data_IF_633573675426
#
_entry.id   IF_633573675426
#
_cell.length_a   1.000
_cell.length_b   1.000
_cell.length_c   1.000
_cell.angle_alpha   90.00
_cell.angle_beta   90.00
_cell.angle_gamma   90.00
#
_symmetry.space_group_name_H-M   'P 1'
#
loop_
_entity.id
_entity.type
_entity.pdbx_description
1 polymer ?
#
# COMPACT_ATOMS: atom_id res chain seq x y z
N UNK A 1 -23.77 -11.07 -5.72
CA UNK A 1 -24.07 -10.73 -4.88
C UNK A 1 -23.85 -10.06 -3.85
N UNK A 2 -23.31 -9.12 -2.93
CA UNK A 2 -22.53 -8.94 -2.23
C UNK A 2 -23.75 -8.58 -1.15
N UNK A 3 -23.71 -9.57 -0.40
CA UNK A 3 -24.28 -9.51 1.34
C UNK A 3 -24.30 -8.40 1.99
N UNK A 4 -23.08 -8.07 2.53
CA UNK A 4 -22.21 -7.04 3.25
C UNK A 4 -23.39 -6.19 2.87
N UNK A 5 -23.74 -4.83 3.58
CA UNK A 5 -24.32 -3.68 3.27
C UNK A 5 -22.79 -2.88 2.64
N UNK A 6 -21.75 -2.62 3.44
CA UNK A 6 -20.91 -1.95 3.69
C UNK A 6 -20.40 -2.26 2.26
N UNK A 7 -19.81 -3.56 1.88
CA UNK A 7 -19.08 -3.98 0.63
C UNK A 7 -19.67 -3.28 -0.53
N UNK A 8 -21.22 -3.94 -0.05
CA UNK A 8 -22.17 -3.36 -1.50
C UNK A 8 -22.12 -1.78 -1.86
N UNK A 9 -21.98 -1.08 -0.48
CA UNK A 9 -21.66 0.51 -0.67
C UNK A 9 -20.61 0.79 -1.38
N UNK A 10 -19.16 0.60 -0.88
CA UNK A 10 -18.07 0.31 -1.40
C UNK A 10 -18.19 0.35 -3.00
N UNK A 11 -18.54 -0.95 -3.27
CA UNK A 11 -18.44 -1.26 -4.46
C UNK A 11 -19.52 -0.84 -5.72
N UNK A 12 -20.94 0.09 -5.14
CA UNK A 12 -21.55 0.75 -5.76
C UNK A 12 -20.60 2.15 -6.00
N UNK A 13 -19.77 2.55 -4.83
CA UNK A 13 -19.36 4.16 -4.98
C UNK A 13 -18.27 3.92 -6.01
N UNK A 14 -17.39 2.64 -5.98
CA UNK A 14 -16.28 2.34 -6.99
C UNK A 14 -16.87 2.21 -8.25
N UNK A 15 -18.12 1.59 -8.80
CA UNK A 15 -18.93 1.71 -9.94
C UNK A 15 -19.14 3.11 -10.17
N UNK A 16 -19.52 3.68 -9.38
CA UNK A 16 -20.25 5.16 -10.00
C UNK A 16 -18.94 5.91 -10.03
N UNK A 17 -17.88 6.37 -9.63
CA UNK A 17 -16.55 6.65 -9.64
C UNK A 17 -15.68 6.30 -10.84
N UNK A 18 -16.35 5.05 -11.58
CA UNK A 18 -15.72 4.44 -12.50
C UNK A 18 -15.90 5.11 -13.86
N UNK A 19 -17.41 5.01 -13.79
CA UNK A 19 -18.70 6.08 -14.65
C UNK A 19 -18.42 7.10 -14.49
N UNK A 20 -17.96 7.82 -13.68
CA UNK A 20 -17.74 9.35 -13.68
C UNK A 20 -16.27 9.47 -14.61
N UNK A 21 -15.44 8.99 -14.15
CA UNK A 21 -13.99 8.75 -14.48
C UNK A 21 -14.35 8.34 -16.14
N UNK A 22 -14.95 7.27 -16.49
CA UNK A 22 -15.04 7.21 -17.85
C UNK A 22 -16.31 8.18 -19.10
N UNK A 23 -16.47 9.27 -18.05
CA UNK A 23 -17.88 9.72 -18.77
C UNK A 23 -17.12 11.26 -19.66
N UNK A 24 -15.84 11.61 -19.17
CA UNK A 24 -15.31 12.16 -20.14
C UNK A 24 -14.86 13.66 -19.03
N UNK A 25 -15.05 13.55 -17.52
CA UNK A 25 -15.12 14.78 -16.55
C UNK A 25 -13.73 14.62 -16.07
N UNK A 26 -12.69 14.22 -16.32
CA UNK A 26 -11.05 14.22 -16.56
C UNK A 26 -10.92 15.21 -17.32
N UNK A 27 -11.45 15.66 -18.36
CA UNK A 27 -10.87 16.25 -19.28
C UNK A 27 -11.92 17.65 -19.03
N UNK A 28 -12.73 18.04 -18.13
CA UNK A 28 -13.06 19.16 -18.03
C UNK A 28 -11.83 20.12 -17.37
N UNK A 29 -12.48 21.46 -17.21
CA UNK A 29 -11.28 22.70 -17.43
C UNK A 29 -10.02 22.34 -15.88
N UNK A 30 -10.48 21.43 -14.77
CA UNK A 30 -9.86 21.72 -13.75
C UNK A 30 -8.66 20.74 -14.09
N UNK A 31 -8.70 19.39 -15.00
CA UNK A 31 -7.71 18.53 -15.09
C UNK A 31 -6.69 19.11 -16.09
N UNK A 32 -7.61 19.83 -17.16
CA UNK A 32 -6.74 20.44 -18.40
C UNK A 32 -5.43 21.77 -17.36
N UNK A 33 -6.09 22.68 -16.73
CA UNK A 33 -5.47 22.88 -15.50
C UNK A 33 -3.89 22.87 -14.77
N UNK A 34 -4.23 21.55 -14.24
CA UNK A 34 -2.97 20.84 -13.72
C UNK A 34 -2.00 20.99 -14.40
N UNK A 35 -2.08 20.09 -15.80
CA UNK A 35 -0.96 20.57 -16.48
C UNK A 35 -0.57 21.83 -17.24
N UNK A 36 -1.72 22.78 -16.93
CA UNK A 36 -0.96 24.01 -17.44
C UNK A 36 -0.30 24.44 -16.27
N UNK A 37 -0.37 23.86 -14.89
CA UNK A 37 0.49 24.72 -14.15
C UNK A 37 1.96 23.95 -14.39
N UNK A 38 2.04 23.10 -14.93
CA UNK A 38 3.39 22.36 -15.50
C UNK A 38 4.50 22.87 -16.42
N UNK A 39 5.46 22.69 -16.88
CA UNK A 39 6.37 23.35 -17.60
C UNK A 39 7.38 22.19 -18.69
N UNK A 40 7.81 22.45 -19.50
CA UNK A 40 8.60 21.40 -20.27
C UNK A 40 8.25 20.23 -20.79
N UNK A 41 8.80 19.30 -20.07
CA UNK A 41 8.76 18.09 -20.16
C UNK A 41 7.98 17.04 -19.71
N UNK A 42 7.28 17.78 -18.36
CA UNK A 42 6.40 17.60 -17.39
C UNK A 42 4.87 17.96 -17.85
N UNK A 43 4.69 18.90 -18.54
CA UNK A 43 3.88 19.30 -18.68
C UNK A 43 3.24 18.68 -20.25
N UNK A 44 4.09 18.49 -20.98
CA UNK A 44 3.84 17.41 -22.17
C UNK A 44 3.71 16.02 -21.90
N UNK A 45 4.42 15.06 -20.97
CA UNK A 45 3.76 14.11 -20.59
C UNK A 45 2.21 14.31 -19.69
N UNK A 46 2.55 15.17 -19.12
CA UNK A 46 0.85 15.06 -18.20
C UNK A 46 0.00 15.47 -19.48
N UNK A 47 0.02 16.50 -20.52
CA UNK A 47 -1.16 16.80 -21.82
C UNK A 47 -0.91 15.18 -22.62
N UNK A 48 0.16 13.87 -22.78
CA UNK A 48 0.14 12.98 -23.16
C UNK A 48 -0.68 12.30 -22.59
N UNK A 49 -0.61 12.05 -21.15
CA UNK A 49 -1.84 11.00 -20.50
C UNK A 49 -3.36 11.29 -20.89
N UNK A 50 -3.22 12.53 -20.80
CA UNK A 50 -4.76 13.29 -20.83
C UNK A 50 -5.21 12.87 -22.31
N UNK A 51 -4.91 13.06 -23.56
CA UNK A 51 -5.08 12.25 -24.38
C UNK A 51 -4.75 10.94 -24.89
N UNK A 52 -4.40 10.42 -24.38
CA UNK A 52 -3.98 8.80 -24.01
C UNK A 52 -5.96 8.46 -23.53
N UNK A 53 -6.02 8.62 -22.31
CA UNK A 53 -7.36 8.92 -21.14
C UNK A 53 -8.48 9.49 -22.11
N UNK A 54 -8.17 10.16 -22.62
CA UNK A 54 -9.63 10.75 -23.87
C UNK A 54 -10.02 9.91 -24.92
N UNK A 55 -8.65 9.20 -25.95
CA UNK A 55 -8.56 8.44 -26.67
C UNK A 55 -9.02 6.69 -26.23
N UNK A 56 -8.86 6.77 -24.78
CA UNK A 56 -9.23 5.11 -24.69
C UNK A 56 -10.98 5.32 -24.29
N UNK A 57 -11.25 6.63 -23.56
CA UNK A 57 -12.66 6.67 -23.17
C UNK A 57 -13.89 6.96 -24.35
N UNK A 58 -13.10 7.53 -25.40
CA UNK A 58 -13.94 7.96 -26.94
C UNK A 58 -13.90 6.48 -27.70
N UNK A 59 -13.03 5.33 -26.89
CA UNK A 59 -12.77 4.44 -27.99
C UNK A 59 -12.34 4.78 -29.31
N UNK A 60 -11.38 5.59 -29.59
CA UNK A 60 -11.00 6.11 -30.67
C UNK A 60 -9.59 6.06 -31.00
N UNK A 61 -8.88 5.44 -31.54
CA UNK A 61 -7.12 5.43 -31.84
C UNK A 61 -6.66 6.84 -32.48
N UNK A 62 -7.55 7.39 -33.22
CA UNK A 62 -7.04 8.82 -34.08
C UNK A 62 -6.79 9.59 -32.98
N UNK A 63 -7.55 9.70 -31.70
CA UNK A 63 -7.22 10.68 -31.10
C UNK A 63 -5.54 10.72 -30.33
N UNK A 64 -5.20 9.39 -30.33
CA UNK A 64 -3.87 9.28 -30.00
C UNK A 64 -2.44 10.31 -30.78
N UNK A 65 -2.98 10.43 -31.86
CA UNK A 65 -2.30 11.34 -33.18
C UNK A 65 -2.10 12.41 -32.45
N UNK A 66 -2.85 12.92 -31.65
CA UNK A 66 -2.63 14.59 -31.49
C UNK A 66 -1.53 14.34 -30.25
N UNK A 67 -0.98 13.00 -29.37
CA UNK A 67 0.30 13.60 -28.84
C UNK A 67 1.54 13.43 -30.12
N UNK A 68 2.25 14.69 -29.79
CA UNK A 68 3.22 14.83 -30.57
C UNK A 68 4.22 13.81 -31.04
N UNK A 69 4.74 13.56 -32.56
CA UNK A 69 5.86 12.84 -33.05
C UNK A 69 7.08 12.18 -31.87
N UNK A 70 7.38 13.35 -31.53
CA UNK A 70 8.31 13.82 -30.47
C UNK A 70 8.32 12.92 -29.11
N UNK A 71 7.38 12.57 -28.56
CA UNK A 71 6.80 11.88 -27.86
C UNK A 71 6.59 10.82 -28.28
N UNK A 72 7.21 9.83 -29.14
CA UNK A 72 6.66 8.50 -29.67
C UNK A 72 6.61 7.34 -28.58
N UNK A 73 7.21 7.70 -27.82
CA UNK A 73 6.77 6.60 -27.13
C UNK A 73 5.72 6.70 -26.53
N UNK A 74 5.08 7.60 -25.47
CA UNK A 74 3.75 7.54 -25.10
C UNK A 74 2.82 7.75 -26.12
N UNK A 75 3.23 7.96 -27.58
CA UNK A 75 2.00 7.94 -28.48
C UNK A 75 1.75 6.34 -28.54
N UNK A 76 2.79 5.46 -28.51
CA UNK A 76 2.83 3.59 -28.75
C UNK A 76 2.12 3.62 -27.56
N UNK A 77 2.55 3.99 -26.88
CA UNK A 77 1.72 3.24 -25.25
C UNK A 77 0.02 3.66 -25.31
N UNK A 78 -0.67 4.90 -26.21
CA UNK A 78 -1.69 5.24 -26.71
C UNK A 78 -2.04 4.21 -27.29
N UNK A 79 -1.64 3.79 -28.59
CA UNK A 79 -2.11 2.67 -29.60
C UNK A 79 -2.01 1.24 -28.72
N UNK A 80 -1.18 1.30 -27.93
CA UNK A 80 -1.65 -0.47 -27.81
C UNK A 80 -2.43 -0.77 -27.18
N UNK A 81 -3.61 0.17 -26.49
CA UNK A 81 -4.57 0.12 -25.92
C UNK A 81 -5.94 -0.35 -26.75
N UNK A 82 -5.48 0.23 -28.29
CA UNK A 82 -6.47 -0.24 -29.28
C UNK A 82 -5.92 -1.63 -30.32
N UNK A 83 -4.71 -2.10 -29.69
CA UNK A 83 -4.37 -3.32 -30.74
C UNK A 83 -5.46 -4.70 -30.52
N UNK A 84 -5.82 -5.05 -31.39
CA UNK A 84 -6.66 -6.46 -31.12
C UNK A 84 -5.75 -7.42 -30.05
N UNK A 85 -6.51 -7.82 -29.28
CA UNK A 85 -5.34 -9.27 -28.28
C UNK A 85 -5.62 -10.38 -29.02
N UNK A 86 -4.39 -10.63 -29.22
CA UNK A 86 -4.77 -11.74 -29.84
C UNK A 86 -5.30 -13.03 -29.16
N UNK A 87 -6.41 -13.79 -29.76
CA UNK A 87 -7.37 -14.60 -29.47
C UNK A 87 -6.12 -16.00 -28.72
N UNK A 88 -6.60 -16.17 -27.48
CA UNK A 88 -6.04 -17.15 -26.59
C UNK A 88 -6.27 -18.31 -27.01
N UNK A 89 -5.91 -19.13 -27.41
CA UNK A 89 -6.64 -20.85 -27.67
C UNK A 89 -6.82 -21.29 -26.40
N UNK A 90 -7.60 -22.85 -26.25
CA UNK A 90 -8.34 -22.84 -25.49
C UNK A 90 -7.11 -23.83 -24.32
N UNK A 91 -6.55 -24.39 -24.89
CA UNK A 91 -4.75 -25.02 -24.53
C UNK A 91 -4.19 -23.82 -23.13
N UNK A 92 -3.93 -22.71 -24.50
CA UNK A 92 -3.10 -21.46 -23.75
C UNK A 92 -4.20 -21.16 -22.60
N UNK A 93 -5.40 -20.62 -22.30
CA UNK A 93 -6.25 -20.56 -21.12
C UNK A 93 -5.89 -21.44 -20.48
N UNK A 94 -6.25 -22.60 -20.43
CA UNK A 94 -6.25 -24.01 -19.44
C UNK A 94 -4.90 -24.16 -18.84
N UNK A 95 -3.58 -24.03 -19.41
CA UNK A 95 -2.17 -23.27 -19.11
C UNK A 95 -2.12 -22.30 -18.21
N UNK A 96 -2.91 -21.34 -18.65
CA UNK A 96 -2.40 -19.66 -17.86
C UNK A 96 -3.04 -20.45 -16.74
N UNK A 97 -4.63 -20.47 -16.40
CA UNK A 97 -5.69 -20.21 -15.33
C UNK A 97 -4.94 -20.83 -14.31
N UNK A 98 -4.36 -22.46 -14.10
CA UNK A 98 -3.92 -22.81 -13.23
C UNK A 98 -2.31 -21.44 -12.06
N UNK A 99 -2.15 -20.24 -12.95
CA UNK A 99 -0.58 -19.93 -12.53
C UNK A 99 -0.76 -18.47 -12.01
N UNK A 100 -2.14 -18.21 -11.95
CA UNK A 100 -2.94 -16.60 -12.01
C UNK A 100 -4.11 -16.56 -10.27
N UNK A 101 -3.51 -16.87 -9.38
CA UNK A 101 -4.03 -16.50 -7.86
C UNK A 101 -5.15 -15.14 -8.36
N UNK A 102 -5.80 -14.38 -8.36
CA UNK A 102 -6.89 -13.26 -8.06
C UNK A 102 -7.30 -13.11 -7.11
N UNK A 103 -7.15 -13.80 -5.59
CA UNK A 103 -6.93 -13.56 -4.32
C UNK A 103 -5.73 -12.46 -3.20
N UNK A 104 -5.58 -11.87 -2.95
CA UNK A 104 -4.27 -12.48 -2.08
C UNK A 104 -4.06 -13.34 -0.81
N UNK A 105 -2.78 -13.54 -0.64
CA UNK A 105 -2.96 -14.68 -0.31
C UNK A 105 -2.16 -14.41 1.49
N UNK A 106 -2.82 -14.86 2.55
CA UNK A 106 -2.29 -15.03 3.54
C UNK A 106 -1.76 -16.12 4.09
N UNK A 107 -0.50 -16.52 4.01
CA UNK A 107 0.48 -17.80 4.25
C UNK A 107 0.69 -17.85 6.06
N UNK A 108 -0.20 -18.70 6.67
CA UNK A 108 0.08 -18.99 8.21
C UNK A 108 0.87 -20.22 8.69
N UNK A 109 1.64 -20.51 9.34
CA UNK A 109 2.27 -21.56 9.87
C UNK A 109 1.69 -22.48 10.11
N UNK A 110 1.46 -23.52 9.66
CA UNK A 110 0.95 -25.22 10.11
C UNK A 110 2.07 -25.53 10.68
N UNK A 111 1.77 -26.63 11.24
CA UNK A 111 2.46 -27.98 12.06
C UNK A 111 3.88 -28.39 11.12
N UNK A 112 5.09 -28.08 11.53
CA UNK A 112 6.09 -28.35 10.37
C UNK A 112 7.06 -27.11 9.99
N UNK A 113 6.81 -27.48 8.31
CA UNK A 113 7.77 -26.37 7.08
C UNK A 113 5.83 -26.55 6.47
N UNK A 114 4.86 -27.08 6.99
CA UNK A 114 3.85 -26.39 5.79
C UNK A 114 3.61 -25.02 6.41
N UNK A 115 2.73 -24.35 5.27
CA UNK A 115 1.87 -23.09 5.31
C UNK A 115 0.84 -23.45 5.09
N UNK A 116 -0.37 -22.36 5.09
CA UNK A 116 -2.07 -22.63 4.88
C UNK A 116 -2.18 -21.26 4.52
N UNK A 117 -3.05 -21.21 3.44
CA UNK A 117 -3.45 -20.04 2.86
C UNK A 117 -5.03 -19.62 3.66
N UNK A 118 -4.97 -18.54 4.87
CA UNK A 118 -6.02 -18.48 5.57
C UNK A 118 -6.46 -17.25 5.37
N UNK A 119 -6.23 -16.01 3.87
CA UNK A 119 -6.33 -15.12 3.35
C UNK A 119 -8.18 -15.00 3.66
N UNK A 120 -9.15 -15.98 2.87
CA UNK A 120 -10.68 -15.63 2.81
C UNK A 120 -11.06 -15.80 4.49
N UNK A 121 -10.63 -16.78 5.29
CA UNK A 121 -10.91 -16.87 6.66
C UNK A 121 -10.49 -15.77 7.31
N UNK A 122 -9.27 -15.48 7.03
CA UNK A 122 -9.21 -14.05 7.78
C UNK A 122 -9.62 -12.57 7.37
N UNK A 123 -10.28 -12.42 6.01
CA UNK A 123 -11.07 -11.34 5.63
C UNK A 123 -9.43 -10.49 4.88
N UNK A 124 -8.98 -11.12 4.62
CA UNK A 124 -7.78 -10.59 3.34
C UNK A 124 -7.58 -10.76 1.79
N UNK A 125 -8.34 -11.77 1.48
CA UNK A 125 -8.56 -12.61 0.38
C UNK A 125 -9.02 -11.21 -0.61
N UNK A 126 -9.70 -10.33 -0.96
CA UNK A 126 -9.72 -9.25 -1.80
C UNK A 126 -8.93 -8.13 -1.66
N UNK A 127 -8.24 -7.94 -2.79
CA UNK A 127 -7.25 -6.67 -2.93
C UNK A 127 -7.56 -6.14 -4.18
N UNK A 128 -8.10 -6.51 -5.37
CA UNK A 128 -7.86 -6.05 -6.50
C UNK A 128 -6.68 -5.78 -7.21
N UNK A 129 -6.55 -5.10 -7.79
CA UNK A 129 -5.27 -4.67 -8.51
C UNK A 129 -3.97 -4.42 -7.89
N UNK A 130 -3.71 -5.07 -7.04
CA UNK A 130 -2.89 -4.48 -5.75
C UNK A 130 -1.32 -4.34 -6.50
N UNK A 131 -0.94 -3.29 -6.06
CA UNK A 131 0.34 -3.18 -6.54
C UNK A 131 1.76 -3.06 -4.99
N UNK A 132 1.32 -2.53 -4.33
CA UNK A 132 1.95 -2.08 -2.94
C UNK A 132 1.04 -2.69 -1.58
N UNK A 133 1.79 -3.08 -0.48
CA UNK A 133 1.47 -3.53 0.72
C UNK A 133 2.01 -3.29 1.81
N UNK A 134 1.33 -1.96 2.70
CA UNK A 134 2.14 -1.69 3.80
C UNK A 134 1.41 -2.63 4.91
N UNK A 135 2.35 -3.41 5.99
CA UNK A 135 1.83 -3.91 7.33
C UNK A 135 2.51 -2.72 8.49
N UNK A 136 1.50 -2.56 9.23
CA UNK A 136 2.15 -1.70 10.31
C UNK A 136 0.49 -1.40 11.57
N UNK A 137 0.83 -1.30 12.24
CA UNK A 137 0.17 -0.41 13.76
C UNK A 137 -0.64 0.57 13.34
N UNK A 138 -1.34 0.72 12.35
CA UNK A 138 -1.72 2.46 12.40
C UNK A 138 -2.74 3.25 13.26
N UNK A 139 -3.02 2.28 14.62
CA UNK A 139 -4.04 2.97 15.44
C UNK A 139 -3.28 2.54 16.67
N UNK A 140 -1.79 1.93 16.87
CA UNK A 140 -1.40 1.78 18.06
C UNK A 140 -2.18 0.76 19.36
N UNK A 141 -2.62 0.15 18.26
CA UNK A 141 -3.26 -1.38 19.46
C UNK A 141 -2.45 -2.09 19.64
N UNK A 142 -1.55 -2.28 19.20
CA UNK A 142 -0.61 -3.31 19.46
C UNK A 142 -0.64 -4.63 18.02
N UNK A 143 -1.73 -4.84 17.30
CA UNK A 143 -1.87 -5.43 16.10
C UNK A 143 -1.54 -4.87 14.64
N UNK A 144 -0.97 -5.38 13.89
CA UNK A 144 -0.34 -4.84 12.66
C UNK A 144 -1.82 -4.98 11.99
N UNK A 145 -1.88 -3.82 11.31
CA UNK A 145 -3.16 -3.52 9.84
C UNK A 145 -2.53 -3.90 8.63
N UNK A 146 -3.57 -3.80 7.97
CA UNK A 146 -2.92 -3.79 6.25
C UNK A 146 -3.71 -2.49 5.26
N UNK A 147 -2.29 -1.64 4.76
CA UNK A 147 -2.70 -1.28 3.92
C UNK A 147 -2.44 -1.41 2.13
N UNK A 148 -3.28 -1.62 1.03
CA UNK A 148 -2.93 -1.77 -0.23
C UNK A 148 -3.32 -0.91 -1.00
N UNK A 149 -2.16 -0.35 -1.99
CA UNK A 149 -2.52 0.58 -2.62
C UNK A 149 -3.02 -0.03 -4.52
N UNK A 150 -3.60 0.44 -4.99
CA UNK A 150 -4.53 -0.57 -6.08
C UNK A 150 -4.37 0.31 -6.92
N UNK A 151 -5.25 -0.02 -7.96
CA UNK A 151 -5.16 0.71 -9.63
C UNK A 151 -4.63 -0.17 -11.32
N UNK A 152 -6.05 0.59 -11.75
CA UNK A 152 -4.82 -0.05 -13.36
C UNK A 152 -5.42 0.46 -14.39
N UNK A 153 -4.72 0.43 -15.23
CA UNK A 153 -5.19 1.55 -16.52
C UNK A 153 -5.94 0.19 -17.58
N UNK A 154 -5.88 -0.63 -17.31
CA UNK A 154 -6.57 -1.92 -18.37
C UNK A 154 -7.97 -1.44 -18.37
N UNK A 155 -8.49 -1.08 -19.48
CA UNK A 155 -9.44 -0.87 -19.84
C UNK A 155 -10.99 -2.34 -19.30
N UNK A 156 -12.23 -1.74 -18.95
CA UNK A 156 -12.90 -2.31 -18.54
C UNK A 156 -12.43 -3.63 -16.89
N UNK A 157 -11.45 -3.31 -16.54
CA UNK A 157 -10.83 -3.64 -15.00
C UNK A 157 -11.51 -3.12 -13.88
N UNK A 158 -12.17 -3.54 -12.85
CA UNK A 158 -12.85 -2.51 -11.96
C UNK A 158 -11.65 -2.66 -10.92
N UNK A 159 -11.09 -1.39 -10.63
CA UNK A 159 -10.23 -1.05 -9.56
C UNK A 159 -10.92 -0.49 -8.48
N UNK A 160 -10.94 -1.29 -7.07
CA UNK A 160 -11.74 -0.67 -6.16
C UNK A 160 -10.59 0.64 -5.51
N UNK A 161 -11.11 0.92 -4.71
CA UNK A 161 -10.13 2.38 -3.64
C UNK A 161 -8.84 2.13 -3.45
N UNK A 162 -7.76 2.36 -2.62
CA UNK A 162 -6.59 1.77 -2.16
C UNK A 162 -7.17 1.11 -0.61
N UNK A 163 -7.32 0.00 -0.30
CA UNK A 163 -7.91 -0.52 0.79
C UNK A 163 -7.10 -0.66 1.79
N UNK A 164 -7.72 -0.67 3.07
CA UNK A 164 -7.13 -0.45 4.72
C UNK A 164 -8.04 -1.49 5.11
N UNK A 165 -7.48 -2.45 6.14
CA UNK A 165 -7.89 -3.74 6.42
C UNK A 165 -7.49 -3.41 8.06
N UNK A 166 -8.24 -3.12 9.04
CA UNK A 166 -7.90 -3.23 10.13
C UNK A 166 -8.00 -4.45 10.82
N UNK A 167 -7.15 -4.67 11.59
CA UNK A 167 -6.83 -6.08 12.58
C UNK A 167 -7.58 -5.82 13.54
N UNK A 168 -9.11 -6.94 13.87
CA UNK A 168 -8.98 -7.00 15.01
C UNK A 168 -8.75 -7.37 16.15
N UNK A 169 -7.35 -7.80 16.64
CA UNK A 169 -6.70 -8.33 17.54
C UNK A 169 -7.26 -10.42 17.42
N UNK A 170 -8.11 -11.06 16.84
CA UNK A 170 -8.34 -11.85 17.00
C UNK A 170 -7.70 -12.95 15.51
N UNK A 171 -7.03 -12.03 15.08
CA UNK A 171 -6.14 -12.69 13.63
C UNK A 171 -7.20 -12.47 12.34
N UNK A 172 -8.39 -11.73 12.87
CA UNK A 172 -9.40 -11.55 11.74
C UNK A 172 -9.13 -10.24 11.42
N UNK A 173 -9.54 -9.72 9.55
CA UNK A 173 -9.67 -8.48 9.04
C UNK A 173 -10.97 -7.59 9.15
N UNK A 174 -11.10 -6.57 9.02
CA UNK A 174 -12.59 -6.03 8.34
C UNK A 174 -11.76 -4.90 7.62
N UNK A 175 -12.44 -4.55 6.43
CA UNK A 175 -12.33 -3.49 5.42
C UNK A 175 -12.63 -2.28 6.04
N UNK A 176 -12.22 -1.19 6.24
CA UNK A 176 -12.11 -0.19 7.11
C UNK A 176 -11.48 1.29 6.39
N UNK A 177 -11.39 0.79 5.29
CA UNK A 177 -11.11 2.41 4.68
C UNK A 177 -12.15 3.43 4.63
N UNK A 178 -13.03 3.30 4.76
CA UNK A 178 -13.96 4.49 4.50
C UNK A 178 -13.99 4.87 6.02
N UNK A 179 -14.41 4.41 6.89
CA UNK A 179 -13.92 4.46 8.49
C UNK A 179 -13.00 5.55 8.98
N UNK A 180 -11.65 4.81 8.53
CA UNK A 180 -10.39 5.63 8.87
C UNK A 180 -9.98 6.51 7.70
N UNK A 181 -11.22 6.97 7.12
CA UNK A 181 -10.63 8.43 5.87
C UNK A 181 -9.48 8.06 4.73
N UNK A 182 -9.15 6.95 4.46
CA UNK A 182 -8.35 6.28 3.77
C UNK A 182 -8.75 5.71 1.91
N UNK A 183 -10.10 6.30 2.26
CA UNK A 183 -9.93 6.14 0.93
C UNK A 183 -9.63 7.10 -0.34
N UNK A 184 -9.19 6.70 -1.57
CA UNK A 184 -8.25 6.96 -2.46
C UNK A 184 -8.79 6.03 -3.74
N UNK A 185 -9.16 6.62 -4.56
CA UNK A 185 -9.72 6.09 -6.01
C UNK A 185 -9.17 6.03 -7.32
N UNK A 186 -7.24 6.98 -6.73
CA UNK A 186 -6.57 7.04 -7.45
C UNK A 186 -5.69 5.96 -8.00
N UNK A 187 -5.13 5.96 -9.24
CA UNK A 187 -4.53 4.60 -9.70
C UNK A 187 -3.18 4.53 -8.84
N UNK A 188 -2.88 4.07 -7.45
CA UNK A 188 -1.67 4.32 -6.92
C UNK A 188 -0.72 2.99 -7.07
N UNK A 189 0.13 3.20 -6.97
CA UNK A 189 1.72 2.38 -7.26
C UNK A 189 2.44 2.17 -6.24
N UNK A 190 2.62 3.01 -5.17
CA UNK A 190 3.47 3.27 -4.39
C UNK A 190 3.22 4.02 -3.10
N UNK A 191 3.31 2.97 -2.30
CA UNK A 191 3.02 3.78 -0.57
C UNK A 191 4.13 3.76 0.09
N UNK A 192 4.03 4.77 1.32
CA UNK A 192 5.21 4.47 2.41
C UNK A 192 4.76 4.82 3.72
N UNK A 193 4.71 4.46 5.22
CA UNK A 193 4.13 4.67 6.42
C UNK A 193 5.62 5.17 6.92
N UNK A 194 5.12 6.03 8.03
CA UNK A 194 5.74 7.00 8.97
C UNK A 194 5.29 7.76 9.57
N UNK A 195 6.19 8.06 10.93
CA UNK A 195 5.45 9.07 12.00
C UNK A 195 6.25 10.57 11.16
N UNK A 196 5.26 11.30 10.88
CA UNK A 196 5.96 12.48 10.13
C UNK A 196 5.86 13.65 10.90
N UNK A 197 5.11 14.02 11.75
CA UNK A 197 5.47 14.92 13.27
C UNK A 197 5.90 14.71 14.35
N UNK A 198 6.28 13.26 14.38
CA UNK A 198 7.18 12.94 15.57
C UNK A 198 5.66 12.66 16.83
N UNK A 199 4.99 12.44 16.31
CA UNK A 199 4.25 12.23 17.79
C UNK A 199 3.73 10.76 18.10
N UNK A 200 4.26 9.86 17.27
CA UNK A 200 4.39 8.54 17.42
C UNK A 200 3.09 7.42 17.01
N UNK A 201 2.48 8.75 16.17
CA UNK A 201 1.22 7.43 14.97
C UNK A 201 1.84 7.45 13.66
N UNK A 202 1.50 6.25 13.08
CA UNK A 202 1.99 6.02 11.38
C UNK A 202 1.04 6.80 10.62
N UNK A 203 1.61 7.63 10.03
CA UNK A 203 1.07 8.23 8.72
C UNK A 203 1.32 7.88 7.31
N UNK A 204 0.51 7.74 6.40
CA UNK A 204 0.56 7.33 5.42
C UNK A 204 0.76 8.14 4.07
N UNK A 205 1.71 8.04 3.26
CA UNK A 205 2.02 8.64 1.80
C UNK A 205 1.32 7.91 0.63
N UNK A 206 1.03 8.41 -0.04
CA UNK A 206 0.49 7.61 -1.56
C UNK A 206 0.95 8.25 -2.71
N UNK A 207 1.16 7.03 -3.75
CA UNK A 207 1.97 7.81 -4.44
C UNK A 207 0.99 7.53 -6.04
N UNK A 208 0.02 8.31 -6.23
CA UNK A 208 -0.49 7.79 -7.29
C UNK A 208 -0.05 7.73 -8.89
N UNK A 209 0.19 7.10 -9.94
CA UNK A 209 0.82 7.08 -11.05
C UNK A 209 0.01 8.52 -12.12
N UNK A 210 0.69 9.35 -12.07
CA UNK A 210 0.47 10.40 -12.94
C UNK A 210 -0.52 11.90 -12.14
N UNK A 211 -0.52 11.14 -11.03
CA UNK A 211 -1.29 11.97 -9.91
C UNK A 211 -0.48 12.91 -8.56
N UNK A 212 -0.81 13.67 -8.18
CA UNK A 212 -0.19 14.72 -6.68
C UNK A 212 0.04 13.21 -6.14
N UNK A 213 0.76 13.51 -5.04
CA UNK A 213 1.34 12.73 -3.58
C UNK A 213 0.32 13.63 -3.08
N UNK A 214 -0.41 12.43 -2.55
CA UNK A 214 -1.54 12.19 -1.24
C UNK A 214 -0.75 11.90 0.19
N UNK A 215 -0.72 12.60 1.24
CA UNK A 215 -0.51 12.21 2.27
C UNK A 215 -2.09 12.12 3.46
N UNK A 216 -2.16 10.80 3.65
CA UNK A 216 -2.91 10.69 4.98
C UNK A 216 -2.27 11.02 6.33
N UNK A 217 -2.75 12.15 7.15
CA UNK A 217 -1.77 12.49 8.37
C UNK A 217 -3.10 11.59 9.02
N UNK A 218 -2.02 10.37 10.16
CA UNK A 218 -3.17 10.01 10.79
C UNK A 218 -3.29 11.01 12.56
N UNK A 219 -4.78 11.27 12.72
CA UNK A 219 -5.28 12.15 13.60
C UNK A 219 -5.81 11.02 14.86
N UNK A 220 -5.36 9.70 14.86
CA UNK A 220 -5.96 8.79 15.58
C UNK A 220 -5.25 9.27 17.72
N UNK A 221 -6.10 9.26 18.29
CA UNK A 221 -5.80 9.29 19.51
C UNK A 221 -5.95 8.36 20.46
N UNK A 222 -5.51 7.43 19.75
CA UNK A 222 -5.53 5.27 20.28
C UNK A 222 -4.22 5.06 20.56
N UNK A 223 -4.03 4.73 21.63
CA UNK A 223 -3.03 3.67 22.05
C UNK A 223 -1.47 4.44 21.78
N UNK A 224 -0.34 4.15 23.09
CA UNK A 224 0.89 4.17 23.08
C UNK A 224 1.59 4.00 21.99
N UNK A 225 3.07 4.44 21.74
CA UNK A 225 3.83 3.78 20.80
C UNK A 225 4.86 3.29 21.26
N UNK A 226 5.76 3.37 20.92
CA UNK A 226 7.86 3.25 20.98
C UNK A 226 8.09 2.96 19.36
N UNK A 227 9.16 3.18 19.06
CA UNK A 227 9.97 3.55 18.02
C UNK A 227 11.42 3.27 17.99
N UNK A 228 12.12 2.38 17.09
CA UNK A 228 13.03 2.26 17.53
C UNK A 228 14.28 3.01 16.34
N UNK A 229 15.46 3.78 16.55
CA UNK A 229 16.45 3.29 15.54
C UNK A 229 17.39 2.87 15.66
N UNK A 230 18.41 2.54 13.93
CA UNK A 230 19.59 1.43 14.64
C UNK A 230 20.69 2.83 14.27
N UNK A 231 21.56 1.93 14.87
CA UNK A 231 23.32 2.63 14.57
C UNK A 231 24.26 1.46 15.04
N UNK A 232 24.17 0.60 14.11
CA UNK A 232 25.28 -0.83 13.86
C UNK A 232 27.04 -0.19 13.26
N UNK A 233 27.24 -0.32 14.14
CA UNK A 233 28.78 -0.04 13.43
C UNK A 233 29.60 -0.93 13.25
N UNK A 234 29.07 -2.58 13.59
CA UNK A 234 29.48 -3.45 12.92
C UNK A 234 29.19 -3.99 11.73
N UNK A 235 28.23 -3.86 11.38
CA UNK A 235 27.47 -4.38 10.27
C UNK A 235 26.51 -3.23 9.27
N UNK A 236 25.56 -3.33 9.60
CA UNK A 236 24.46 -2.73 8.35
C UNK A 236 24.00 -1.38 9.37
N UNK A 237 24.88 0.06 9.26
CA UNK A 237 24.42 1.34 10.16
C UNK A 237 22.96 1.13 9.76
N UNK A 238 22.09 0.84 9.13
CA UNK A 238 20.35 1.20 9.74
C UNK A 238 20.05 -0.17 10.46
N UNK A 239 20.68 -0.88 10.86
CA UNK A 239 20.26 -2.00 11.34
C UNK A 239 19.02 -3.31 10.39
N UNK A 240 19.49 -2.61 9.17
CA UNK A 240 18.26 -3.54 8.35
C UNK A 240 18.32 -5.53 8.18
N UNK A 241 17.60 -6.11 8.81
CA UNK A 241 17.40 -7.28 8.87
C UNK A 241 17.22 -7.52 10.45
N UNK A 242 17.53 -6.81 11.48
CA UNK A 242 17.16 -6.58 12.71
C UNK A 242 16.05 -6.97 13.07
N UNK A 243 16.20 -8.29 14.32
CA UNK A 243 14.93 -8.23 14.58
C UNK A 243 14.45 -8.11 16.45
N UNK A 244 13.97 -7.50 16.49
CA UNK A 244 13.49 -6.79 17.69
C UNK A 244 11.86 -7.78 18.11
N UNK A 245 12.80 -8.41 19.65
CA UNK A 245 11.20 -8.72 20.33
C UNK A 245 10.73 -7.75 21.42
N UNK A 246 9.68 -7.05 21.70
CA UNK A 246 9.29 -6.57 22.90
C UNK A 246 8.38 -7.30 23.94
N UNK A 247 8.48 -6.93 24.91
CA UNK A 247 7.45 -7.62 26.49
C UNK A 247 7.02 -6.25 26.59
N UNK A 248 5.82 -6.45 26.80
CA UNK A 248 4.70 -4.94 27.59
C UNK A 248 4.48 -5.13 28.48
N UNK A 249 4.07 -4.33 29.24
CA UNK A 249 3.53 -4.32 30.78
C UNK A 249 2.53 -5.16 30.88
N UNK A 250 1.62 -5.33 29.94
CA UNK A 250 0.54 -6.17 30.16
C UNK A 250 0.63 -8.53 29.53
N UNK A 251 1.94 -8.09 29.37
CA UNK A 251 2.81 -9.42 29.15
C UNK A 251 2.34 -9.64 28.02
N UNK A 252 2.27 -8.74 26.71
CA UNK A 252 1.90 -9.09 25.65
C UNK A 252 3.13 -9.02 24.94
N UNK A 253 3.66 -9.89 23.90
CA UNK A 253 4.98 -10.22 23.17
C UNK A 253 4.83 -9.75 22.01
N UNK A 254 5.47 -8.45 21.13
CA UNK A 254 5.29 -8.50 19.75
C UNK A 254 6.77 -8.47 19.32
N UNK A 255 6.84 -9.18 17.68
CA UNK A 255 7.91 -9.14 17.25
C UNK A 255 7.83 -8.08 15.94
N UNK A 256 8.89 -7.98 15.43
CA UNK A 256 9.44 -7.00 13.95
C UNK A 256 10.55 -7.58 13.31
N UNK A 257 10.68 -7.46 12.45
CA UNK A 257 12.13 -7.37 11.50
C UNK A 257 11.90 -5.83 10.70
N UNK A 258 13.24 -5.12 10.88
CA UNK A 258 13.50 -4.20 10.21
C UNK A 258 13.80 -4.15 8.50
N UNK A 259 12.81 -4.38 7.73
CA UNK A 259 12.93 -4.34 6.14
C UNK A 259 13.29 -2.58 5.18
N UNK A 260 14.11 -2.68 4.64
CA UNK A 260 13.73 -1.56 3.93
C UNK A 260 13.18 -1.17 2.49
N UNK A 261 12.65 -2.17 1.91
CA UNK A 261 11.98 -2.64 0.54
C UNK A 261 10.49 -3.43 1.13
N UNK A 262 10.07 -3.68 0.57
CA UNK A 262 8.61 -4.75 0.65
C UNK A 262 7.23 -3.69 -0.48
N UNK A 263 7.38 -3.09 -0.71
CA UNK A 263 6.63 -2.35 -2.05
C UNK A 263 6.97 -2.11 -2.96
N UNK A 264 5.93 -2.13 -4.13
CA UNK A 264 6.28 -1.37 -5.73
C UNK A 264 7.16 -0.30 -5.28
N UNK A 265 8.36 0.31 -5.90
CA UNK A 265 8.90 1.47 -6.02
C UNK A 265 8.81 2.40 -5.20
N UNK A 266 8.96 1.44 -3.56
CA UNK A 266 8.91 1.92 -2.59
C UNK A 266 9.83 1.81 -1.86
N UNK A 267 10.32 2.45 -0.33
CA UNK A 267 11.14 2.28 0.30
C UNK A 267 10.65 2.82 2.03
N UNK A 268 10.19 2.56 2.79
CA UNK A 268 9.89 2.79 4.23
C UNK A 268 11.11 3.15 5.05
N UNK A 269 11.13 3.77 5.84
CA UNK A 269 12.18 4.63 7.20
C UNK A 269 12.87 3.17 7.50
N UNK A 270 14.22 3.28 7.48
CA UNK A 270 14.70 2.46 8.49
C UNK A 270 14.25 2.77 10.10
N UNK A 271 13.30 2.40 10.34
CA UNK A 271 12.72 2.53 11.59
C UNK A 271 11.55 1.62 12.08
N UNK A 272 11.82 1.15 13.34
CA UNK A 272 11.20 0.02 13.97
C UNK A 272 9.77 0.47 14.67
N UNK A 273 8.93 0.21 14.43
CA UNK A 273 7.35 0.91 15.60
C UNK A 273 6.54 -0.18 15.93
N UNK A 274 6.25 -0.15 16.98
CA UNK A 274 5.28 -0.80 17.98
C UNK A 274 4.59 0.15 18.95
N UNK A 275 3.40 -0.11 18.21
CA UNK A 275 1.72 0.31 19.18
C UNK A 275 1.59 -0.61 20.10
N UNK A 276 1.17 0.34 21.13
CA UNK A 276 1.53 -0.91 22.79
C UNK A 276 -0.28 -0.73 23.16
N UNK A 277 -1.27 0.03 22.54
CA UNK A 277 -2.57 0.61 23.43
C UNK A 277 -2.33 0.96 23.91
N UNK A 278 -3.03 0.47 25.44
CA UNK A 278 -3.08 1.28 26.33
C UNK A 278 -1.73 0.85 27.42
N UNK A 279 -0.49 -0.03 27.20
CA UNK A 279 0.75 0.12 27.76
C UNK A 279 1.45 1.04 28.10
N UNK A 280 1.99 1.25 29.27
CA UNK A 280 2.98 2.91 29.41
C UNK A 280 4.22 2.42 28.85
N UNK A 281 4.29 1.45 28.11
CA UNK A 281 6.17 0.79 27.88
C UNK A 281 6.18 -0.78 27.68
N UNK A 282 7.37 -1.16 27.50
CA UNK A 282 7.89 -2.26 27.32
C UNK A 282 8.71 -2.82 28.82
N UNK A 283 8.63 -3.72 29.07
CA UNK A 283 9.52 -4.64 30.38
C UNK A 283 10.60 -4.71 30.10
N UNK A 284 10.64 -5.42 28.92
CA UNK A 284 12.45 -6.14 28.58
C UNK A 284 12.09 -5.86 27.03
N UNK A 285 12.61 -6.10 26.32
CA UNK A 285 12.98 -6.65 24.23
C UNK A 285 14.26 -7.25 24.26
N UNK A 286 14.01 -7.72 23.44
CA UNK A 286 15.22 -8.77 23.01
C UNK A 286 15.38 -7.95 21.17
N UNK A 287 17.37 -7.79 21.03
CA UNK A 287 17.06 -7.91 19.73
C UNK A 287 18.56 -8.98 19.28
N UNK A 288 17.95 -9.55 18.15
CA UNK A 288 18.52 -10.28 17.22
C UNK A 288 19.62 -9.29 16.06
N UNK A 289 20.42 -9.48 16.19
CA UNK A 289 21.23 -8.87 14.86
C UNK A 289 21.11 -9.90 13.47
N UNK A 290 22.08 -9.11 12.44
CA UNK A 290 21.76 -9.67 11.37
C UNK A 290 23.14 -10.74 11.08
N UNK A 291 23.97 -10.70 11.94
CA UNK A 291 25.06 -11.53 12.44
C UNK A 291 24.63 -12.74 13.41
N UNK A 292 23.52 -12.77 14.04
CA UNK A 292 23.03 -13.57 14.91
C UNK A 292 23.70 -13.03 16.74
N UNK A 293 24.30 -11.92 16.74
CA UNK A 293 24.10 -11.44 17.96
C UNK A 293 22.94 -10.88 18.58
N UNK A 294 23.34 -11.11 19.70
CA UNK A 294 21.47 -11.03 20.61
C UNK A 294 22.08 -9.57 21.85
N UNK A 295 21.87 -8.48 21.68
CA UNK A 295 21.20 -7.60 22.71
C UNK A 295 19.94 -7.29 23.71
N UNK A 296 19.46 -7.09 25.04
CA UNK A 296 18.88 -6.98 25.56
C UNK A 296 18.31 -5.44 25.67
N UNK A 297 17.34 -5.51 25.84
CA UNK A 297 17.08 -4.02 26.04
C UNK A 297 16.28 -4.23 27.79
N UNK A 298 16.05 -3.16 28.33
CA UNK A 298 15.47 -3.29 29.33
C UNK A 298 14.25 -2.88 29.33
N UNK A 299 13.47 -2.29 30.98
CA UNK A 299 12.23 -2.07 30.49
C UNK A 299 12.90 0.22 30.03
N UNK A 300 11.38 0.16 29.01
CA UNK A 300 11.48 1.52 28.14
C UNK A 300 10.11 1.65 28.01
N UNK A 301 9.95 3.33 28.91
CA UNK A 301 8.52 4.21 28.46
C UNK A 301 8.70 4.22 26.83
N UNK A 302 6.76 4.07 27.10
CA UNK A 302 6.19 4.60 25.76
C UNK A 302 6.36 6.20 25.14
N UNK A 303 5.20 6.53 24.47
CA UNK A 303 5.88 7.61 23.60
C UNK A 303 7.27 8.40 23.97
N UNK A 304 8.05 7.47 22.39
CA UNK A 304 9.25 7.91 22.69
C UNK A 304 10.17 7.28 21.79
N UNK A 305 10.78 7.73 20.98
CA UNK A 305 11.66 7.47 20.24
C UNK A 305 13.47 6.84 20.52
N UNK A 306 13.95 6.02 20.50
CA UNK A 306 15.28 5.42 21.60
C UNK A 306 15.80 4.97 20.25
N UNK A 307 17.20 5.57 19.99
CA UNK A 307 18.36 5.15 19.62
C UNK A 307 19.33 3.84 20.00
N UNK A 308 18.78 2.67 19.30
CA UNK A 308 19.82 1.23 19.37
C UNK A 308 21.61 1.55 18.36
N UNK A 309 22.51 1.62 20.07
CA UNK A 309 23.55 1.51 19.36
C UNK A 309 24.37 0.78 19.60
N UNK A 310 25.03 -0.65 18.63
CA UNK A 310 25.72 -1.18 18.90
C UNK A 310 27.18 -1.37 18.06
N UNK A 311 28.63 -0.85 18.91
CA UNK A 311 29.43 -0.90 18.79
C UNK A 311 30.28 -2.38 18.67
#
# INVERSE_FOLDING_TARGET
TIKNPQDHATCTRNMEIKTWYKSGNNFDSSYASECQKLTGRDQAECKAMLIKDLAIQRRDPEVCKLIPKSQWSAQAVCNIHFWPARPITNAEADASIPQILRSNVLLTRGQGSSFTDEAETNGLDVGGWSWDTKIADFDNDGFQDVYIVNGTWVPNEVSPSNLFFHNKGDGTFSEASGPFGLEDYLMTAAATSFDLEGDGDLDIISHPVNGPITVFKNNAQSGNAIAFDFDDEKGNRFGVGVKVMVKTTNNIMQTRELQLGGGFMSFDVPRMHFGLGENTGIVSGMITWPDGEISVIGSLAADARYKITRR
#
